data_IF_129424470177
#
_entry.id   IF_129424470177
#
_cell.length_a   1.000
_cell.length_b   1.000
_cell.length_c   1.000
_cell.angle_alpha   90.00
_cell.angle_beta   90.00
_cell.angle_gamma   90.00
#
_symmetry.space_group_name_H-M   'P 1'
#
loop_
_entity.id
_entity.type
_entity.pdbx_description
1 polymer ?
#
# COMPACT_ATOMS: atom_id res chain seq x y z
N UNK A 1 -11.31 -9.17 -6.98
CA UNK A 1 -10.84 -9.35 -8.09
C UNK A 1 -9.64 -10.95 -7.60
N UNK A 2 -9.21 -11.61 -6.03
CA UNK A 2 -8.72 -12.36 -6.12
C UNK A 2 -9.08 -13.70 -6.28
N UNK A 3 -10.21 -13.75 -6.39
CA UNK A 3 -11.44 -15.03 -6.93
C UNK A 3 -11.57 -14.90 -8.62
N UNK A 4 -11.50 -14.19 -9.27
CA UNK A 4 -11.55 -14.05 -10.44
C UNK A 4 -10.15 -14.49 -10.89
N UNK A 5 -9.00 -13.77 -10.13
CA UNK A 5 -7.54 -14.79 -10.82
C UNK A 5 -7.68 -15.79 -10.60
N UNK A 6 -8.25 -16.19 -9.73
CA UNK A 6 -8.08 -17.76 -9.16
C UNK A 6 -8.81 -18.46 -10.20
N UNK A 7 -9.94 -18.64 -10.50
CA UNK A 7 -10.67 -18.97 -11.76
C UNK A 7 -10.17 -18.58 -13.32
N UNK A 8 -9.57 -17.55 -13.36
CA UNK A 8 -8.47 -17.45 -14.76
C UNK A 8 -7.33 -18.67 -14.31
N UNK A 9 -6.70 -18.77 -13.64
CA UNK A 9 -5.39 -19.34 -13.66
C UNK A 9 -5.97 -20.86 -13.48
N UNK A 10 -6.94 -21.28 -12.90
CA UNK A 10 -7.66 -22.73 -12.96
C UNK A 10 -7.55 -22.77 -14.07
N UNK A 11 -8.29 -22.28 -15.22
CA UNK A 11 -8.76 -22.54 -16.91
C UNK A 11 -7.29 -22.42 -17.44
N UNK A 12 -6.15 -22.09 -16.91
CA UNK A 12 -4.89 -22.05 -17.63
C UNK A 12 -4.75 -20.51 -18.45
N UNK A 13 -5.46 -19.93 -18.31
CA UNK A 13 -5.06 -18.25 -18.65
C UNK A 13 -4.49 -17.30 -17.55
N UNK A 14 -3.21 -16.68 -18.23
CA UNK A 14 -2.48 -16.09 -17.89
C UNK A 14 -2.91 -14.45 -18.13
N UNK A 15 -3.20 -13.90 -16.83
CA UNK A 15 -4.13 -12.15 -17.73
C UNK A 15 -2.44 -11.30 -16.81
N UNK A 16 -2.32 -9.98 -17.70
CA UNK A 16 -1.86 -9.06 -17.44
C UNK A 16 -2.69 -8.25 -16.45
N UNK A 17 -1.37 -7.86 -15.48
CA UNK A 17 -1.77 -7.71 -13.99
C UNK A 17 -0.80 -6.41 -13.49
N UNK A 18 -1.64 -4.82 -13.07
CA UNK A 18 -1.21 -4.11 -12.35
C UNK A 18 -1.54 -4.03 -11.35
N UNK A 19 -0.22 -4.18 -10.45
CA UNK A 19 -0.62 -4.21 -8.83
C UNK A 19 0.37 -3.31 -8.52
N UNK A 20 0.20 -2.80 -7.17
CA UNK A 20 1.18 -2.10 -5.94
C UNK A 20 0.75 -2.77 -4.63
N UNK A 21 2.05 -3.82 -4.19
CA UNK A 21 1.57 -4.81 -2.98
C UNK A 21 0.69 -5.60 -3.28
N UNK A 22 -0.01 -5.23 -2.15
CA UNK A 22 -1.56 -5.77 -2.41
C UNK A 22 -2.80 -5.40 -3.20
N UNK A 23 -2.12 -4.10 -3.82
CA UNK A 23 -3.87 -3.46 -3.99
C UNK A 23 -3.03 -4.25 -5.74
N UNK A 24 -4.54 -4.59 -6.68
CA UNK A 24 -4.69 -4.83 -7.76
C UNK A 24 -5.74 -4.13 -8.36
N UNK A 25 -4.26 -2.96 -9.42
CA UNK A 25 -5.38 -2.26 -10.05
C UNK A 25 -6.16 -2.42 -11.00
N UNK A 26 -5.38 -3.03 -12.02
CA UNK A 26 -6.06 -3.86 -13.31
C UNK A 26 -5.51 -4.94 -13.65
N UNK A 27 -6.57 -5.75 -14.39
CA UNK A 27 -6.86 -7.19 -14.77
C UNK A 27 -6.75 -7.34 -15.92
N UNK A 28 -6.12 -7.56 -16.85
CA UNK A 28 -6.52 -8.13 -18.71
C UNK A 28 -6.14 -9.68 -18.91
N UNK A 29 -7.31 -9.53 -19.61
CA UNK A 29 -7.37 -11.24 -20.49
C UNK A 29 -7.85 -10.79 -21.58
N UNK A 30 -6.78 -11.39 -22.55
CA UNK A 30 -6.86 -11.68 -24.13
C UNK A 30 -7.98 -12.76 -24.37
N UNK A 31 -9.06 -12.02 -24.95
CA UNK A 31 -10.04 -13.19 -25.47
C UNK A 31 -10.53 -12.84 -26.93
N UNK A 32 -9.74 -14.00 -27.69
CA UNK A 32 -9.64 -14.04 -28.97
C UNK A 32 -8.30 -13.48 -29.72
N UNK A 33 -8.26 -13.23 -31.12
CA UNK A 33 -7.29 -12.69 -31.65
C UNK A 33 -6.89 -11.22 -31.48
N UNK A 34 -8.40 -10.54 -30.90
CA UNK A 34 -7.77 -8.62 -30.66
C UNK A 34 -8.43 -8.11 -29.48
N UNK A 35 -9.29 -8.72 -29.03
CA UNK A 35 -10.33 -8.42 -27.80
C UNK A 35 -9.77 -8.52 -26.39
N UNK A 36 -9.65 -8.22 -25.28
CA UNK A 36 -9.19 -8.32 -23.92
C UNK A 36 -10.53 -7.88 -23.15
N UNK A 37 -10.51 -9.05 -21.62
CA UNK A 37 -11.39 -8.22 -21.10
C UNK A 37 -11.03 -7.53 -20.02
N UNK A 38 -11.12 -6.44 -19.70
CA UNK A 38 -10.81 -5.53 -18.17
C UNK A 38 -11.24 -5.58 -17.26
N UNK A 39 -10.84 -6.34 -15.90
CA UNK A 39 -10.96 -5.84 -15.05
C UNK A 39 -10.27 -4.74 -14.34
N UNK A 40 -11.14 -3.56 -13.58
CA UNK A 40 -10.95 -2.65 -12.62
C UNK A 40 -11.37 -2.97 -11.59
N UNK A 41 -10.91 -2.03 -10.50
CA UNK A 41 -11.80 -1.57 -9.37
C UNK A 41 -11.73 -0.25 -8.96
N UNK A 42 -13.40 -0.36 -9.30
CA UNK A 42 -13.84 1.12 -8.70
C UNK A 42 -13.83 1.77 -7.89
N UNK A 43 -13.41 1.22 -7.00
CA UNK A 43 -13.07 1.68 -5.50
C UNK A 43 -12.04 2.77 -5.78
N UNK A 44 -11.10 2.26 -7.01
CA UNK A 44 -9.77 3.28 -6.99
C UNK A 44 -10.19 4.41 -8.14
N UNK A 45 -11.96 4.37 -7.89
CA UNK A 45 -12.15 5.93 -9.14
C UNK A 45 -12.66 6.55 -7.72
N UNK A 46 -13.61 5.87 -7.18
CA UNK A 46 -14.77 6.16 -6.26
C UNK A 46 -14.29 5.77 -4.84
N UNK A 47 -13.10 6.51 -3.83
CA UNK A 47 -12.73 5.96 -2.84
C UNK A 47 -14.00 6.22 -1.35
N UNK A 48 -14.83 5.47 -1.75
CA UNK A 48 -16.00 5.54 -0.32
C UNK A 48 -16.37 4.13 -0.68
N UNK A 49 -17.39 3.87 0.43
CA UNK A 49 -18.43 2.74 1.04
C UNK A 49 -19.51 2.85 -0.62
N UNK A 50 -20.29 1.62 -0.67
CA UNK A 50 -21.26 1.75 -1.87
C UNK A 50 -22.26 2.19 -1.20
N UNK A 51 -22.93 2.42 0.10
CA UNK A 51 -23.61 3.22 0.72
C UNK A 51 -23.79 4.38 0.76
N UNK A 52 -22.34 5.00 0.91
CA UNK A 52 -22.04 6.40 0.69
C UNK A 52 -22.17 7.21 -1.18
N UNK A 53 -22.15 6.45 -1.76
CA UNK A 53 -22.41 6.62 -3.10
C UNK A 53 -23.64 6.96 -3.53
N UNK A 54 -25.02 6.70 -2.62
CA UNK A 54 -26.38 6.95 -2.94
C UNK A 54 -26.39 8.37 -2.76
N UNK A 55 -26.30 9.14 -1.53
CA UNK A 55 -26.13 10.23 -1.16
C UNK A 55 -25.32 11.29 -1.88
N UNK A 56 -23.73 10.88 -2.35
CA UNK A 56 -22.96 11.28 -3.27
C UNK A 56 -23.32 11.74 -4.11
N UNK A 57 -24.12 10.67 -5.16
CA UNK A 57 -24.39 11.14 -6.81
C UNK A 57 -25.95 11.06 -6.39
N UNK A 58 -26.25 11.79 -5.40
CA UNK A 58 -27.77 12.04 -5.27
C UNK A 58 -28.69 10.41 -6.47
N UNK A 59 -28.73 8.98 -5.94
CA UNK A 59 -28.84 7.93 -7.00
C UNK A 59 -30.39 7.64 -6.11
N UNK A 60 -31.50 7.42 -7.15
CA UNK A 60 -32.69 7.07 -6.80
C UNK A 60 -32.85 5.46 -6.84
N UNK A 61 -31.96 5.29 -5.46
CA UNK A 61 -32.27 3.58 -5.24
C UNK A 61 -32.47 3.47 -3.66
N UNK A 62 -33.94 2.25 -3.29
CA UNK A 62 -34.06 1.89 -2.37
C UNK A 62 -33.42 1.37 -1.61
N UNK A 63 -33.55 2.08 -0.44
CA UNK A 63 -32.59 2.14 1.03
C UNK A 63 -32.68 0.51 0.72
N UNK A 64 -30.99 0.08 1.50
CA UNK A 64 -30.93 -0.56 1.90
C UNK A 64 -31.12 -1.75 3.05
N UNK A 65 -32.24 -2.93 3.43
CA UNK A 65 -32.16 -3.31 4.05
C UNK A 65 -31.22 -3.96 4.89
N UNK A 66 -31.50 -4.46 5.90
CA UNK A 66 -30.59 -5.16 6.79
C UNK A 66 -30.39 -6.32 6.39
N UNK A 67 -29.25 -7.51 6.15
CA UNK A 67 -28.79 -8.45 5.73
C UNK A 67 -27.90 -9.13 7.33
N UNK A 68 -28.43 -10.58 7.08
CA UNK A 68 -28.09 -11.13 7.98
C UNK A 68 -26.77 -11.57 7.34
N UNK A 69 -25.48 -11.35 7.63
CA UNK A 69 -24.40 -11.64 7.65
C UNK A 69 -24.16 -13.43 7.86
N UNK A 70 -24.30 -13.39 8.69
CA UNK A 70 -23.64 -14.65 9.26
C UNK A 70 -24.12 -16.02 9.26
N UNK A 71 -25.84 -15.70 8.56
CA UNK A 71 -26.22 -16.93 8.18
C UNK A 71 -26.04 -17.63 7.06
N UNK A 72 -25.07 -16.67 5.86
CA UNK A 72 -24.60 -17.12 5.03
C UNK A 72 -23.77 -18.25 4.98
N UNK A 73 -24.58 -19.20 5.25
CA UNK A 73 -23.44 -20.85 5.41
C UNK A 73 -23.90 -21.44 4.83
N UNK A 74 -23.81 -23.05 3.90
CA UNK A 74 -24.08 -24.29 2.81
C UNK A 74 -25.43 -24.73 3.66
N UNK A 75 -25.35 -24.92 5.40
CA UNK A 75 -26.38 -25.66 5.69
C UNK A 75 -27.80 -24.81 5.65
N UNK A 76 -27.81 -23.31 5.58
CA UNK A 76 -28.76 -22.71 5.85
C UNK A 76 -29.75 -22.16 3.86
N UNK A 77 -28.67 -22.63 3.16
CA UNK A 77 -29.02 -22.78 1.42
C UNK A 77 -30.47 -23.41 1.16
N UNK A 78 -31.53 -22.98 0.35
CA UNK A 78 -32.81 -23.37 0.11
C UNK A 78 -33.72 -23.59 1.19
N UNK A 79 -33.50 -23.20 2.27
CA UNK A 79 -34.07 -23.05 3.98
C UNK A 79 -34.55 -21.62 4.10
N UNK A 80 -35.74 -21.64 4.92
CA UNK A 80 -36.68 -20.39 5.50
C UNK A 80 -36.08 -20.67 7.30
N UNK A 81 -35.10 -19.57 7.45
CA UNK A 81 -34.22 -19.38 8.98
C UNK A 81 -34.94 -18.35 9.23
N UNK A 82 -34.46 -18.12 10.66
CA UNK A 82 -34.94 -16.56 11.64
C UNK A 82 -34.07 -16.51 12.36
N UNK A 83 -33.13 -15.27 11.77
CA UNK A 83 -31.93 -14.58 11.75
C UNK A 83 -32.21 -14.11 13.13
N UNK A 84 -30.84 -14.23 14.17
CA UNK A 84 -30.80 -13.28 15.41
C UNK A 84 -30.31 -12.46 15.19
N UNK A 85 -29.71 -11.59 16.34
CA UNK A 85 -28.91 -10.03 16.07
C UNK A 85 -28.42 -10.17 15.85
N UNK A 86 -27.47 -11.21 16.26
CA UNK A 86 -25.68 -11.74 16.30
C UNK A 86 -25.38 -12.00 14.49
N UNK A 87 -26.31 -12.40 14.05
CA UNK A 87 -26.05 -12.98 12.82
C UNK A 87 -26.22 -11.76 11.55
N UNK A 88 -26.87 -10.48 12.42
CA UNK A 88 -26.59 -9.25 11.99
C UNK A 88 -25.38 -8.10 11.76
N UNK A 89 -24.36 -8.93 12.56
CA UNK A 89 -23.40 -8.24 13.45
C UNK A 89 -23.83 -7.19 13.82
N UNK A 90 -24.68 -6.98 14.78
CA UNK A 90 -25.30 -5.93 15.17
C UNK A 90 -24.58 -5.54 16.34
N UNK A 91 -23.65 -5.56 16.61
CA UNK A 91 -22.63 -5.34 17.86
C UNK A 91 -21.12 -4.54 17.48
N UNK A 92 -21.40 -4.33 16.19
CA UNK A 92 -20.22 -3.91 15.20
C UNK A 92 -21.12 -2.08 14.58
N UNK A 93 -22.14 -2.56 14.91
CA UNK A 93 -22.91 -1.10 14.16
C UNK A 93 -22.57 -0.11 14.89
N UNK A 94 -22.19 1.23 14.61
CA UNK A 94 -22.00 1.98 14.94
C UNK A 94 -23.98 2.68 15.24
N UNK A 95 -23.61 3.62 16.93
CA UNK A 95 -25.10 3.89 17.60
C UNK A 95 -26.29 4.04 16.84
N UNK A 96 -25.99 4.94 15.79
CA UNK A 96 -27.18 5.82 15.23
C UNK A 96 -27.83 4.42 14.20
N UNK A 97 -26.71 3.88 13.80
CA UNK A 97 -27.61 2.93 12.72
C UNK A 97 -27.89 1.58 13.59
N UNK A 98 -27.57 1.38 14.99
CA UNK A 98 -27.65 0.18 15.67
C UNK A 98 -29.27 0.53 16.25
N UNK A 99 -29.52 1.87 16.03
CA UNK A 99 -31.05 2.52 16.74
C UNK A 99 -31.91 1.60 15.76
N UNK A 100 -32.01 2.53 14.64
CA UNK A 100 -32.26 2.25 13.40
C UNK A 100 -32.29 0.47 13.04
N UNK A 101 -31.52 -0.63 13.48
CA UNK A 101 -31.58 -1.92 13.31
C UNK A 101 -32.43 -2.45 14.06
N UNK A 102 -32.19 -1.91 15.35
CA UNK A 102 -33.42 -2.22 16.54
C UNK A 102 -34.79 -2.47 16.68
N UNK A 103 -34.90 -1.45 15.89
CA UNK A 103 -36.28 -0.76 15.53
C UNK A 103 -37.19 -1.45 14.56
N UNK A 104 -36.01 -1.60 13.10
CA UNK A 104 -36.74 -2.69 12.25
C UNK A 104 -36.42 -4.06 12.73
N UNK A 105 -35.34 -4.28 13.36
CA UNK A 105 -35.38 -6.04 13.50
C UNK A 105 -36.56 -6.43 14.66
N UNK A 106 -37.19 -5.40 15.68
CA UNK A 106 -38.70 -5.84 16.33
C UNK A 106 -39.61 -5.83 15.42
N UNK A 107 -40.30 -5.50 14.16
CA UNK A 107 -40.90 -5.40 13.47
C UNK A 107 -40.56 -6.63 12.25
N UNK A 108 -39.97 -7.10 11.80
CA UNK A 108 -39.37 -8.30 11.39
C UNK A 108 -38.82 -9.64 11.74
N UNK A 109 -38.14 -9.80 13.30
CA UNK A 109 -37.98 -11.15 13.95
C UNK A 109 -38.44 -12.19 13.74
N UNK A 110 -40.38 -11.76 13.31
CA UNK A 110 -40.84 -13.39 13.53
C UNK A 110 -41.06 -13.51 12.06
N UNK A 111 -40.39 -12.74 10.83
CA UNK A 111 -40.73 -13.37 9.69
C UNK A 111 -40.01 -14.29 8.56
N UNK A 112 -40.23 -14.97 8.58
CA UNK A 112 -39.21 -16.00 7.62
C UNK A 112 -38.00 -15.59 6.73
N UNK A 113 -36.83 -16.04 6.73
CA UNK A 113 -35.62 -15.43 5.68
C UNK A 113 -35.51 -16.40 5.18
N UNK A 114 -36.01 -16.05 4.09
CA UNK A 114 -35.30 -16.85 2.50
C UNK A 114 -33.82 -16.18 2.55
N UNK A 115 -33.10 -17.32 2.43
CA UNK A 115 -31.04 -16.48 1.70
C UNK A 115 -31.34 -16.25 0.72
N UNK A 116 -31.34 -17.58 0.03
CA UNK A 116 -31.37 -17.57 -1.42
C UNK A 116 -31.83 -16.36 -2.28
N UNK A 117 -33.34 -15.99 -2.13
CA UNK A 117 -34.15 -14.62 -2.49
C UNK A 117 -33.09 -13.47 -2.07
N UNK A 118 -33.27 -13.43 -0.75
CA UNK A 118 -33.06 -12.31 -0.55
C UNK A 118 -31.12 -11.85 -0.68
N UNK A 119 -30.20 -12.84 -0.66
CA UNK A 119 -28.96 -12.78 -1.17
C UNK A 119 -28.49 -12.10 -2.66
N UNK A 120 -29.63 -13.03 -3.24
CA UNK A 120 -30.13 -12.55 -5.10
C UNK A 120 -30.34 -10.70 -5.03
N UNK A 121 -31.31 -10.63 -4.70
CA UNK A 121 -31.90 -9.32 -4.61
C UNK A 121 -30.58 -8.12 -3.47
N UNK A 122 -30.30 -8.61 -3.08
CA UNK A 122 -29.08 -7.37 -1.92
C UNK A 122 -27.95 -7.74 -2.70
N UNK A 123 -27.67 -8.91 -3.78
CA UNK A 123 -26.43 -8.68 -4.56
C UNK A 123 -26.94 -7.62 -5.98
N UNK A 124 -27.99 -7.92 -6.55
CA UNK A 124 -28.25 -7.59 -7.41
C UNK A 124 -28.40 -5.80 -6.98
N UNK A 125 -29.16 -5.12 -6.03
CA UNK A 125 -29.07 -3.95 -5.58
C UNK A 125 -27.30 -3.42 -5.54
N UNK A 126 -26.66 -3.92 -4.96
CA UNK A 126 -25.43 -3.62 -4.64
C UNK A 126 -24.95 -3.26 -6.00
N UNK A 127 -24.74 -3.75 -7.51
CA UNK A 127 -24.29 -4.09 -8.51
C UNK A 127 -24.72 -2.63 -9.49
N UNK A 128 -26.59 -2.61 -9.16
CA UNK A 128 -27.08 -1.52 -9.54
C UNK A 128 -26.98 -0.23 -8.83
N UNK A 129 -26.44 0.04 -7.87
CA UNK A 129 -26.27 1.43 -7.34
C UNK A 129 -24.95 1.51 -7.29
N UNK A 130 -23.96 0.08 -7.60
CA UNK A 130 -22.56 0.68 -8.36
C UNK A 130 -22.36 1.15 -9.41
N UNK A 131 -23.38 0.55 -10.57
CA UNK A 131 -23.69 0.78 -12.07
C UNK A 131 -24.35 2.59 -12.06
N UNK A 132 -24.93 2.52 -11.29
CA UNK A 132 -25.30 4.26 -11.09
C UNK A 132 -24.60 4.97 -10.47
N UNK A 133 -23.58 4.71 -9.62
CA UNK A 133 -22.93 5.66 -9.59
C UNK A 133 -21.74 5.80 -10.68
N UNK A 134 -21.63 5.20 -11.22
CA UNK A 134 -20.02 4.95 -12.11
C UNK A 134 -20.59 5.52 -13.48
N UNK A 135 -22.11 5.79 -13.61
CA UNK A 135 -22.49 6.16 -14.90
C UNK A 135 -22.68 7.79 -14.60
N UNK A 136 -23.45 7.83 -13.08
CA UNK A 136 -23.08 9.29 -12.84
C UNK A 136 -21.78 9.98 -12.71
N UNK A 137 -21.20 9.42 -12.13
CA UNK A 137 -19.31 9.55 -12.14
C UNK A 137 -18.82 10.13 -13.42
N UNK A 138 -18.71 8.87 -14.13
CA UNK A 138 -18.57 8.96 -15.80
C UNK A 138 -19.07 10.57 -16.43
N UNK A 139 -20.43 10.59 -16.26
CA UNK A 139 -20.97 12.14 -16.78
C UNK A 139 -20.44 13.14 -16.31
N UNK A 140 -20.33 13.57 -14.42
CA UNK A 140 -19.81 14.41 -14.24
C UNK A 140 -18.20 14.82 -14.65
N UNK A 141 -17.75 13.60 -14.71
CA UNK A 141 -16.21 13.98 -15.40
C UNK A 141 -15.94 14.19 -16.28
N UNK A 142 -16.69 13.48 -17.29
CA UNK A 142 -17.01 13.77 -18.81
C UNK A 142 -17.05 15.53 -18.64
N UNK A 143 -17.83 15.77 -18.39
CA UNK A 143 -17.81 17.43 -18.15
C UNK A 143 -16.96 18.47 -17.22
N UNK A 144 -16.98 18.19 -16.76
CA UNK A 144 -15.37 18.81 -15.84
C UNK A 144 -14.12 18.69 -16.63
N UNK A 145 -14.04 17.82 -17.20
CA UNK A 145 -12.82 17.74 -18.08
C UNK A 145 -12.43 17.56 -19.25
N UNK A 146 -13.85 17.81 -19.63
CA UNK A 146 -13.78 18.63 -21.46
C UNK A 146 -13.67 17.25 -22.23
N UNK A 147 -14.28 16.39 -21.59
CA UNK A 147 -14.27 15.01 -22.90
C UNK A 147 -13.31 13.88 -22.37
N UNK A 148 -12.68 13.99 -21.02
CA UNK A 148 -12.15 12.58 -21.21
C UNK A 148 -12.73 11.59 -20.39
N UNK A 149 -13.05 10.63 -21.08
CA UNK A 149 -13.85 9.30 -20.50
C UNK A 149 -12.87 8.45 -19.41
N UNK A 150 -12.84 8.68 -18.12
CA UNK A 150 -12.43 8.05 -16.74
C UNK A 150 -12.32 6.82 -17.10
N UNK A 151 -13.38 6.25 -17.30
CA UNK A 151 -13.29 4.64 -17.21
C UNK A 151 -12.43 4.21 -18.09
N UNK A 152 -12.28 4.84 -19.14
CA UNK A 152 -11.57 4.02 -20.73
C UNK A 152 -10.20 4.77 -19.84
N UNK A 153 -9.67 5.73 -19.66
CA UNK A 153 -8.68 6.77 -19.95
C UNK A 153 -7.55 6.50 -18.74
N UNK A 154 -8.29 6.05 -17.77
CA UNK A 154 -7.93 5.83 -16.05
C UNK A 154 -8.07 4.54 -15.42
N UNK A 155 -7.21 4.35 -14.43
CA UNK A 155 -7.78 3.41 -13.47
C UNK A 155 -7.71 3.76 -11.57
N UNK A 156 -7.42 4.82 -11.88
CA UNK A 156 -7.68 5.50 -10.40
C UNK A 156 -7.98 7.30 -11.00
N UNK A 157 -8.32 7.59 -9.77
CA UNK A 157 -8.59 9.50 -9.34
C UNK A 157 -8.03 10.17 -10.02
N UNK A 158 -6.77 10.10 -9.21
CA UNK A 158 -5.34 10.68 -9.61
C UNK A 158 -5.04 10.79 -10.72
N UNK A 159 -4.55 9.03 -11.67
CA UNK A 159 -4.52 9.31 -12.89
C UNK A 159 -5.53 10.57 -13.84
N UNK A 160 -6.51 10.25 -13.08
CA UNK A 160 -7.62 10.74 -14.21
C UNK A 160 -7.31 12.20 -14.05
N UNK A 161 -7.18 13.02 -13.19
CA UNK A 161 -7.17 14.25 -12.94
C UNK A 161 -5.97 14.35 -13.36
N UNK A 162 -4.50 13.68 -12.56
CA UNK A 162 -3.15 13.97 -13.69
C UNK A 162 -3.64 14.26 -15.01
N UNK A 163 -4.41 13.25 -15.57
CA UNK A 163 -4.53 12.81 -17.09
C UNK A 163 -5.88 14.79 -17.37
N UNK A 164 -6.13 14.65 -16.56
CA UNK A 164 -7.30 16.46 -16.63
C UNK A 164 -6.15 17.05 -17.02
N UNK A 165 -5.41 17.55 -15.77
CA UNK A 165 -4.97 18.76 -15.78
C UNK A 165 -3.79 18.44 -17.40
N UNK A 166 -3.09 17.64 -17.56
CA UNK A 166 -1.96 17.65 -18.57
C UNK A 166 -2.50 17.76 -19.82
N UNK A 167 -3.88 17.61 -20.09
CA UNK A 167 -4.76 17.80 -21.78
C UNK A 167 -5.29 19.04 -21.96
N UNK A 168 -5.84 19.34 -20.46
CA UNK A 168 -6.57 20.72 -20.74
C UNK A 168 -5.65 21.93 -19.95
N UNK A 169 -5.45 21.58 -19.06
CA UNK A 169 -4.28 22.84 -17.93
C UNK A 169 -3.25 23.17 -18.68
N UNK A 170 -2.04 22.41 -18.60
CA UNK A 170 -0.60 22.34 -18.65
C UNK A 170 -0.49 22.95 -20.10
N UNK A 171 0.02 24.56 -19.79
CA UNK A 171 0.53 25.32 -20.85
C UNK A 171 2.01 24.49 -21.53
N UNK A 172 2.09 24.84 -23.11
CA UNK A 172 3.01 24.33 -23.75
C UNK A 172 4.63 25.27 -23.03
N UNK A 173 5.49 24.20 -23.42
CA UNK A 173 6.89 24.48 -22.71
C UNK A 173 6.75 24.34 -20.89
N UNK A 174 6.24 24.06 -20.23
CA UNK A 174 6.34 24.70 -19.17
C UNK A 174 7.65 22.85 -18.69
N UNK A 175 8.30 23.60 -17.67
CA UNK A 175 9.49 22.48 -17.40
C UNK A 175 8.48 22.09 -15.71
N UNK A 176 8.61 20.80 -15.86
CA UNK A 176 8.36 20.21 -14.77
C UNK A 176 9.13 20.50 -13.41
N UNK A 177 8.38 20.54 -12.58
CA UNK A 177 9.37 21.44 -11.33
C UNK A 177 9.99 19.76 -10.77
N UNK A 178 11.28 19.71 -10.79
CA UNK A 178 12.36 18.91 -10.60
C UNK A 178 12.54 19.14 -8.74
N UNK A 179 12.34 18.68 -7.99
CA UNK A 179 12.56 18.78 -6.77
C UNK A 179 14.03 18.76 -6.29
N UNK A 180 14.70 19.69 -5.65
CA UNK A 180 15.99 19.72 -5.42
C UNK A 180 16.76 18.35 -5.20
N UNK A 181 16.36 17.44 -5.02
CA UNK A 181 16.76 15.96 -4.92
C UNK A 181 16.52 14.75 -6.11
N UNK A 182 16.04 15.53 -7.10
CA UNK A 182 15.89 14.93 -8.35
C UNK A 182 14.61 14.32 -8.11
N UNK A 183 14.25 13.59 -9.22
CA UNK A 183 13.02 12.43 -9.23
C UNK A 183 13.76 10.69 -8.91
N UNK A 184 15.30 10.98 -9.04
CA UNK A 184 15.65 9.27 -8.23
C UNK A 184 15.79 9.76 -6.81
N UNK A 185 15.57 8.59 -6.48
CA UNK A 185 15.83 8.46 -4.77
C UNK A 185 17.53 8.32 -4.82
N UNK A 186 17.73 9.32 -4.64
CA UNK A 186 18.85 9.52 -4.76
C UNK A 186 19.69 8.84 -3.45
N UNK A 187 20.71 7.89 -3.07
CA UNK A 187 21.03 7.44 -2.32
C UNK A 187 21.11 8.38 -1.15
N UNK A 188 20.46 8.18 -0.05
CA UNK A 188 20.87 9.09 0.97
C UNK A 188 21.68 8.78 2.04
N UNK A 189 22.77 9.05 1.54
CA UNK A 189 24.18 8.97 2.67
C UNK A 189 24.24 9.82 3.36
N UNK A 190 24.61 9.90 4.27
CA UNK A 190 24.21 11.01 5.45
C UNK A 190 25.66 11.68 5.52
N UNK A 191 26.08 12.81 5.34
CA UNK A 191 27.04 13.79 5.20
C UNK A 191 28.32 13.83 6.56
N UNK A 192 27.97 12.71 7.50
CA UNK A 192 28.84 12.28 8.30
C UNK A 192 29.65 10.53 7.97
N UNK A 193 28.44 10.20 6.95
CA UNK A 193 29.24 8.63 6.54
C UNK A 193 30.21 9.51 5.59
N UNK A 194 29.38 10.80 4.62
CA UNK A 194 30.66 10.69 3.99
C UNK A 194 32.32 10.96 3.91
N UNK A 195 32.13 12.53 5.00
CA UNK A 195 33.66 12.73 5.50
C UNK A 195 34.01 11.91 6.25
N UNK A 196 33.69 10.77 6.72
CA UNK A 196 34.15 9.35 7.71
C UNK A 196 34.79 8.62 6.63
N UNK A 197 33.88 8.05 5.76
CA UNK A 197 34.89 7.32 4.83
C UNK A 197 35.63 8.37 4.12
N UNK A 198 35.72 9.69 3.94
CA UNK A 198 36.67 9.89 2.71
C UNK A 198 37.73 10.23 4.08
N UNK A 199 37.80 10.46 5.22
CA UNK A 199 39.02 10.33 6.34
C UNK A 199 39.40 9.02 6.29
N UNK A 200 38.77 8.03 6.18
CA UNK A 200 39.46 6.68 6.32
C UNK A 200 40.19 6.16 5.06
N UNK A 201 39.62 6.45 3.97
CA UNK A 201 40.64 6.34 2.57
C UNK A 201 41.17 6.89 2.51
N UNK A 202 41.65 8.22 3.51
CA UNK A 202 43.10 9.35 3.16
C UNK A 202 44.02 8.74 3.95
N UNK A 203 43.51 8.40 5.19
CA UNK A 203 44.37 7.82 6.59
C UNK A 203 45.06 6.22 6.52
N UNK A 204 44.42 5.40 5.94
CA UNK A 204 44.38 4.45 5.90
C UNK A 204 44.83 4.02 4.08
N UNK A 205 44.96 4.96 3.39
CA UNK A 205 45.37 5.09 1.60
C UNK A 205 44.88 3.95 1.19
N UNK A 206 43.55 3.76 0.77
CA UNK A 206 42.60 2.91 0.61
C UNK A 206 41.40 3.28 0.04
N UNK A 207 40.97 2.85 -1.44
CA UNK A 207 40.02 3.15 -2.20
C UNK A 207 38.83 2.68 -1.59
N UNK A 208 37.88 3.59 -1.13
CA UNK A 208 36.55 3.48 -0.97
C UNK A 208 35.44 3.62 -1.93
N UNK A 209 34.73 2.46 -2.11
CA UNK A 209 33.19 2.80 -2.95
C UNK A 209 32.19 2.92 -1.96
N UNK A 210 31.14 4.30 -2.64
CA UNK A 210 30.11 5.08 -1.39
C UNK A 210 29.17 5.13 -2.82
N UNK A 211 28.20 5.97 -2.09
CA UNK A 211 26.87 6.69 -3.02
C UNK A 211 27.55 7.05 -4.01
N UNK A 212 28.62 7.94 -4.08
CA UNK A 212 29.01 8.96 -4.93
C UNK A 212 30.28 8.49 -6.16
N UNK A 213 30.57 7.15 -5.52
CA UNK A 213 31.38 6.12 -6.47
C UNK A 213 30.22 6.08 -8.31
N UNK A 214 31.39 6.28 -9.06
CA UNK A 214 30.46 5.62 -10.32
C UNK A 214 29.97 4.51 -10.41
N UNK A 215 30.30 3.42 -9.37
CA UNK A 215 29.62 2.45 -9.12
C UNK A 215 28.29 2.04 -8.59
N UNK A 216 27.85 3.08 -8.01
CA UNK A 216 26.99 3.41 -6.52
C UNK A 216 27.64 2.50 -5.33
N UNK A 217 26.63 2.51 -4.30
CA UNK A 217 26.94 1.71 -3.36
C UNK A 217 27.57 0.30 -3.65
N UNK A 218 27.99 -0.96 -2.69
CA UNK A 218 28.16 -2.26 -3.04
C UNK A 218 26.59 -2.33 -2.66
N UNK A 219 25.99 -3.47 -3.15
CA UNK A 219 25.00 -4.70 -2.23
C UNK A 219 25.79 -5.90 -2.33
N UNK A 220 25.04 -6.11 -0.67
CA UNK A 220 24.92 -7.93 -0.81
C UNK A 220 23.54 -8.27 0.03
N UNK A 221 23.24 -8.88 -1.23
CA UNK A 221 21.76 -9.30 -1.01
C UNK A 221 20.61 -8.51 -1.81
N UNK A 222 19.79 -7.96 -0.72
CA UNK A 222 18.78 -6.69 -0.48
C UNK A 222 19.48 -5.45 0.30
N UNK A 223 20.57 -5.48 0.61
CA UNK A 223 21.21 -4.34 1.33
C UNK A 223 22.61 -3.76 0.81
N UNK A 224 22.27 -2.76 1.00
CA UNK A 224 23.67 -1.82 0.74
C UNK A 224 24.34 -1.21 1.89
N UNK A 225 25.46 -1.36 1.52
CA UNK A 225 26.30 -0.57 2.37
C UNK A 225 27.21 0.84 2.29
N UNK A 226 27.14 1.56 3.41
CA UNK A 226 28.02 2.73 3.21
C UNK A 226 29.20 2.90 2.80
N UNK A 227 29.74 2.23 2.96
CA UNK A 227 31.22 1.96 2.62
C UNK A 227 31.93 0.66 2.02
N UNK A 228 32.62 0.13 0.97
CA UNK A 228 33.32 -1.22 0.96
C UNK A 228 34.39 -0.64 0.29
N UNK A 229 35.62 -1.86 1.05
CA UNK A 229 36.81 -1.81 0.83
C UNK A 229 37.30 -2.74 -0.08
N UNK A 230 37.36 -2.95 -1.01
CA UNK A 230 37.32 -4.70 -1.94
C UNK A 230 38.74 -4.92 -1.24
N UNK A 231 39.66 -4.35 -1.44
CA UNK A 231 41.40 -5.16 -0.65
C UNK A 231 41.18 -5.38 0.41
N UNK A 232 40.55 -5.03 1.24
CA UNK A 232 40.53 -5.29 2.55
C UNK A 232 39.24 -6.62 3.16
N UNK A 233 38.38 -6.70 1.67
CA UNK A 233 36.80 -7.27 2.16
C UNK A 233 36.34 -6.82 2.85
N UNK A 234 36.34 -5.06 3.53
CA UNK A 234 35.79 -4.67 4.83
C UNK A 234 34.55 -3.97 4.16
N UNK A 235 33.63 -4.06 4.78
CA UNK A 235 32.26 -3.15 4.94
C UNK A 235 32.55 -1.97 5.79
N UNK A 236 32.58 -0.77 5.66
CA UNK A 236 32.08 0.29 6.54
C UNK A 236 30.71 0.56 7.02
N UNK A 237 30.35 0.71 8.05
CA UNK A 237 28.79 1.07 8.26
C UNK A 237 29.08 2.53 9.31
N UNK A 238 28.00 3.44 8.78
CA UNK A 238 27.83 4.87 9.64
C UNK A 238 26.52 5.08 10.03
N UNK A 239 26.72 4.17 10.86
CA UNK A 239 24.75 4.12 11.91
C UNK A 239 24.79 5.44 12.77
N UNK A 240 23.84 6.09 12.22
CA UNK A 240 22.83 6.86 13.00
C UNK A 240 22.29 6.38 14.17
N UNK A 241 22.10 6.41 15.48
CA UNK A 241 22.20 6.02 16.44
C UNK A 241 20.82 5.56 17.13
N UNK A 242 19.94 6.99 16.54
CA UNK A 242 18.60 7.39 16.37
C UNK A 242 17.55 6.71 15.02
N UNK A 243 18.30 6.34 14.02
CA UNK A 243 17.77 5.35 12.76
C UNK A 243 18.29 3.96 13.43
N UNK A 244 19.31 3.40 13.80
CA UNK A 244 19.68 2.25 14.04
C UNK A 244 19.18 1.49 15.12
N UNK A 245 18.92 2.56 16.39
CA UNK A 245 18.63 1.53 17.40
C UNK A 245 19.32 1.52 18.42
N UNK A 246 20.71 2.21 18.78
CA UNK A 246 21.99 2.14 18.88
C UNK A 246 21.70 1.73 20.85
N UNK A 247 21.95 0.27 20.92
CA UNK A 247 21.71 -0.40 22.22
C UNK A 247 22.23 0.35 23.49
N UNK A 248 23.47 1.85 23.32
CA UNK A 248 24.31 1.99 24.38
C UNK A 248 23.51 3.79 24.09
N UNK A 249 23.00 4.51 23.36
CA UNK A 249 21.85 5.47 23.41
C UNK A 249 20.48 4.99 24.14
N UNK A 250 20.18 4.20 23.60
CA UNK A 250 18.56 3.55 23.83
C UNK A 250 18.85 2.23 24.18
N UNK A 251 18.81 2.13 25.52
CA UNK A 251 19.30 0.45 26.43
C UNK A 251 17.86 -0.37 26.13
N UNK A 252 16.69 0.64 26.47
CA UNK A 252 15.29 -0.16 26.59
C UNK A 252 14.75 -0.20 24.71
N UNK A 253 14.06 -1.47 24.40
CA UNK A 253 13.70 -1.74 23.32
C UNK A 253 12.50 -0.73 22.92
N UNK A 254 11.54 -0.22 24.14
CA UNK A 254 10.38 -0.07 23.99
C UNK A 254 10.64 1.74 23.52
N UNK A 255 11.65 2.48 24.20
CA UNK A 255 12.03 3.87 23.64
C UNK A 255 11.95 4.56 22.25
N UNK A 256 10.90 5.24 22.54
CA UNK A 256 10.45 5.89 20.50
C UNK A 256 11.79 7.13 20.81
N UNK A 257 11.76 6.11 19.18
CA UNK A 257 12.94 7.32 18.23
C UNK A 257 12.17 8.74 17.58
N UNK A 258 13.01 9.54 17.19
CA UNK A 258 12.16 10.69 16.76
C UNK A 258 11.80 10.60 15.38
N UNK A 259 11.82 9.42 15.13
CA UNK A 259 11.09 8.77 13.86
C UNK A 259 9.78 8.37 14.41
N UNK A 260 9.13 8.51 15.28
CA UNK A 260 7.96 7.99 16.12
C UNK A 260 8.03 6.10 15.93
N UNK A 261 9.15 5.17 15.82
CA UNK A 261 9.44 4.36 15.94
C UNK A 261 10.28 3.56 17.39
N UNK A 262 9.96 2.28 17.66
CA UNK A 262 10.88 1.59 18.95
C UNK A 262 11.89 1.44 18.27
N UNK A 263 12.84 1.42 19.38
CA UNK A 263 14.82 1.36 19.35
C UNK A 263 14.22 -0.05 18.47
N UNK A 264 13.76 -0.84 19.68
CA UNK A 264 13.72 -2.57 19.51
C UNK A 264 13.97 -2.74 17.94
N UNK A 265 12.92 -1.94 17.49
CA UNK A 265 12.28 -2.45 15.97
C UNK A 265 12.94 -2.03 15.09
N UNK A 266 13.80 -0.56 15.33
CA UNK A 266 14.79 -0.66 14.20
C UNK A 266 16.01 -1.41 14.66
N UNK A 267 16.22 -1.99 15.41
CA UNK A 267 17.68 -2.67 16.02
C UNK A 267 17.57 -3.79 15.56
N UNK A 268 16.58 -4.52 14.92
CA UNK A 268 16.24 -6.01 14.72
C UNK A 268 17.13 -5.49 12.94
N UNK A 269 16.89 -4.72 12.57
CA UNK A 269 17.21 -4.41 10.87
C UNK A 269 18.71 -4.32 10.91
N UNK A 270 19.77 -3.95 11.27
CA UNK A 270 21.16 -3.98 11.88
C UNK A 270 21.46 -5.64 12.12
N UNK A 271 20.95 -5.99 13.07
CA UNK A 271 21.48 -7.29 13.16
C UNK A 271 21.23 -8.18 12.01
N UNK A 272 20.14 -8.11 11.16
CA UNK A 272 20.00 -8.88 9.89
C UNK A 272 21.15 -8.79 8.75
N UNK A 273 21.99 -7.42 8.98
CA UNK A 273 23.01 -7.19 7.98
C UNK A 273 24.17 -7.71 8.79
N UNK A 274 24.29 -7.78 9.63
CA UNK A 274 25.54 -8.08 10.62
C UNK A 274 25.57 -9.30 10.40
N UNK A 275 24.33 -10.00 10.69
CA UNK A 275 24.31 -12.05 10.01
C UNK A 275 24.56 -12.20 9.10
N UNK A 276 24.47 -10.95 7.41
CA UNK A 276 24.30 -11.42 6.02
C UNK A 276 25.81 -11.31 6.17
N UNK A 277 26.71 -10.18 6.81
CA UNK A 277 27.90 -10.32 6.56
C UNK A 277 28.97 -10.86 7.19
N UNK A 278 28.37 -11.40 7.96
CA UNK A 278 29.68 -12.70 8.74
C UNK A 278 29.44 -13.83 8.04
N UNK A 279 27.89 -14.14 7.51
CA UNK A 279 27.82 -15.77 6.02
C UNK A 279 28.34 -15.31 5.43
N UNK A 280 28.97 -14.19 5.13
CA UNK A 280 29.75 -13.59 3.61
C UNK A 280 31.29 -13.78 3.97
N UNK A 281 31.29 -13.74 5.56
CA UNK A 281 33.03 -13.91 5.81
C UNK A 281 33.74 -12.67 5.26
N UNK A 282 33.11 -11.45 5.65
CA UNK A 282 33.36 -10.31 5.20
C UNK A 282 33.84 -9.72 6.54
N UNK A 283 34.57 -8.58 6.60
CA UNK A 283 35.33 -7.77 7.84
C UNK A 283 34.33 -6.87 7.58
N UNK A 284 33.73 -6.00 9.06
CA UNK A 284 33.04 -5.08 9.30
C UNK A 284 33.86 -4.13 9.88
N UNK A 285 33.25 -2.66 10.17
CA UNK A 285 33.24 -1.71 11.57
C UNK A 285 32.15 -1.16 11.38
N UNK A 286 31.67 -1.10 12.34
CA UNK A 286 30.54 0.15 12.19
C UNK A 286 30.49 1.11 13.54
N UNK A 287 29.71 2.51 13.16
CA UNK A 287 30.34 3.32 13.89
C UNK A 287 28.91 3.94 14.13
N UNK A 288 28.63 4.22 15.29
CA UNK A 288 27.65 5.18 16.20
C UNK A 288 27.86 6.55 16.04
N UNK A 289 26.42 7.32 16.03
CA UNK A 289 26.37 8.61 15.86
C UNK A 289 25.38 9.26 16.68
N UNK A 290 25.65 10.26 17.65
CA UNK A 290 24.70 11.30 18.08
C UNK A 290 25.03 12.67 17.49
N UNK A 291 23.77 13.05 17.35
CA UNK A 291 24.38 14.67 17.19
C UNK A 291 24.45 15.70 18.01
N UNK A 292 24.94 15.48 19.13
CA UNK A 292 25.48 16.54 20.28
C UNK A 292 26.70 15.89 21.16
N UNK A 293 26.89 14.38 20.87
CA UNK A 293 28.45 13.76 21.42
C UNK A 293 28.51 12.41 20.92
N UNK A 294 29.24 12.17 20.41
CA UNK A 294 29.77 11.02 19.68
C UNK A 294 29.88 9.42 20.53
N UNK A 295 28.76 9.03 19.95
CA UNK A 295 28.95 7.27 20.26
C UNK A 295 29.58 6.69 19.65
N UNK A 296 30.97 6.67 19.51
CA UNK A 296 31.93 5.84 18.84
C UNK A 296 31.87 4.62 19.31
N UNK A 297 31.72 3.48 18.53
CA UNK A 297 31.39 2.20 18.72
C UNK A 297 32.81 2.29 17.76
N UNK A 298 33.76 2.02 18.18
CA UNK A 298 34.75 1.13 17.50
C UNK A 298 34.83 -0.45 18.09
N UNK A 299 34.05 -0.97 17.29
CA UNK A 299 33.77 -2.39 17.59
C UNK A 299 34.82 -3.22 15.82
N UNK A 300 35.92 -3.43 16.53
CA UNK A 300 36.86 -4.42 15.92
C UNK A 300 36.67 -5.60 16.05
N UNK A 301 36.46 -6.74 15.40
CA UNK A 301 36.49 -7.73 15.86
C UNK A 301 37.50 -8.32 14.91
#
# INVERSE_FOLDING_TARGET
MVLVFKELFLRGLTPDMIKKGNKLYEMKVKVGKKNWVIFRDTFNLMPMSLASLVPAFALSVEDKPFFPHLVNRPENYGKEIFPVKDDYLADGMMPEKRVQFDKWYKEHKDEPFNLDESLASYCTNDVEILMAALVAFRREFLEVSNGLDVLREAMTIASACMKHFRTNHLQSQHLGIVPEKGYDNADNQSLLALRFLTWYAEEHNVKIRNAYSKEGEKRFGNYRVDGWVEEKKLVIEVNGCCWHGCKKCFPDDEIRLPNGITAGFKGKGMKNVWNLLKALELKWKSIGSVTSGGCFQGIEL
#
